data_IF_093543576673
#
_entry.id   IF_093543576673
#
_cell.length_a   1.000
_cell.length_b   1.000
_cell.length_c   1.000
_cell.angle_alpha   90.00
_cell.angle_beta   90.00
_cell.angle_gamma   90.00
#
_symmetry.space_group_name_H-M   'P 1'
#
loop_
_entity.id
_entity.type
_entity.pdbx_description
1 polymer ?
#
# COMPACT_ATOMS: atom_id res chain seq x y z
N UNK A 1 29.41 14.67 -6.92
CA UNK A 1 29.09 13.13 -6.37
C UNK A 1 28.46 13.05 -5.28
N UNK A 2 28.48 13.57 -3.94
CA UNK A 2 28.13 13.61 -2.80
C UNK A 2 26.11 13.79 -2.58
N UNK A 3 25.96 15.20 -3.62
CA UNK A 3 24.48 15.52 -3.42
C UNK A 3 23.60 14.90 -4.50
N UNK A 4 24.45 14.32 -5.48
CA UNK A 4 23.65 13.35 -6.39
C UNK A 4 23.24 12.02 -5.46
N UNK A 5 24.31 11.50 -4.88
CA UNK A 5 24.12 10.10 -4.11
C UNK A 5 22.80 10.52 -3.32
N UNK A 6 22.92 11.78 -2.62
CA UNK A 6 21.46 12.44 -2.17
C UNK A 6 20.21 12.36 -2.51
N UNK A 7 20.26 12.82 -3.47
CA UNK A 7 19.17 12.93 -4.09
C UNK A 7 18.92 11.43 -4.61
N UNK A 8 19.40 10.61 -5.20
CA UNK A 8 19.15 9.25 -5.53
C UNK A 8 18.61 8.49 -4.39
N UNK A 9 19.36 8.85 -3.04
CA UNK A 9 18.62 8.30 -2.08
C UNK A 9 17.89 8.48 -1.41
N UNK A 10 17.37 9.99 -1.81
CA UNK A 10 15.81 10.47 -0.89
C UNK A 10 14.75 9.91 -1.84
N UNK A 11 14.89 10.08 -3.16
CA UNK A 11 14.09 8.97 -4.23
C UNK A 11 13.90 7.64 -3.77
N UNK A 12 14.67 6.82 -3.98
CA UNK A 12 14.21 5.21 -3.34
C UNK A 12 13.92 5.40 -2.64
N UNK A 13 14.19 5.92 -1.18
CA UNK A 13 13.60 6.35 0.05
C UNK A 13 12.00 6.50 0.20
N UNK A 14 11.79 7.58 -1.04
CA UNK A 14 10.08 7.99 -0.98
C UNK A 14 9.82 7.05 -1.95
N UNK A 15 10.31 6.47 -2.88
CA UNK A 15 9.38 5.42 -3.57
C UNK A 15 9.16 4.19 -2.71
N UNK A 16 10.21 3.52 -1.92
CA UNK A 16 10.44 2.54 -1.35
C UNK A 16 9.09 3.01 0.18
N UNK A 17 8.82 3.94 0.73
CA UNK A 17 7.73 4.51 1.64
C UNK A 17 6.63 4.68 1.19
N UNK A 18 5.92 4.56 0.23
CA UNK A 18 5.00 5.09 -0.75
C UNK A 18 4.16 3.53 -0.99
N UNK A 19 5.58 2.88 -1.48
CA UNK A 19 5.02 1.03 -2.03
C UNK A 19 4.86 0.42 -0.63
N UNK A 20 5.67 0.63 0.15
CA UNK A 20 5.26 0.46 1.81
C UNK A 20 4.01 -0.01 2.40
N UNK A 21 3.62 1.48 2.46
CA UNK A 21 2.76 1.49 3.03
C UNK A 21 1.31 1.50 2.11
N UNK A 22 1.02 1.67 0.62
CA UNK A 22 -0.03 1.04 0.19
C UNK A 22 -0.04 -0.40 0.32
N UNK A 23 1.02 -1.35 0.62
CA UNK A 23 1.13 -2.77 0.78
C UNK A 23 0.47 -2.85 1.55
N UNK A 24 1.02 -2.28 3.26
CA UNK A 24 1.02 -2.70 4.16
C UNK A 24 -0.21 -2.70 4.38
N UNK A 25 -1.00 -1.64 4.48
CA UNK A 25 -2.46 -0.83 4.97
C UNK A 25 -3.14 -1.49 3.68
N UNK A 26 -2.97 -2.14 2.56
CA UNK A 26 -3.79 -2.82 1.94
C UNK A 26 -3.91 -4.19 1.95
N UNK A 27 -2.95 -4.77 2.50
CA UNK A 27 -2.68 -6.42 2.79
C UNK A 27 -3.69 -6.30 4.26
N UNK A 28 -2.93 -5.63 5.17
CA UNK A 28 -3.83 -5.43 6.51
C UNK A 28 -5.20 -5.54 6.70
N UNK A 29 -5.68 -4.92 5.86
CA UNK A 29 -7.01 -4.34 5.91
C UNK A 29 -7.52 -5.99 5.20
N UNK A 30 -7.04 -6.14 4.04
CA UNK A 30 -7.36 -7.65 2.78
C UNK A 30 -7.72 -8.86 4.24
N UNK A 31 -6.88 -8.81 5.06
CA UNK A 31 -6.81 -9.72 5.97
C UNK A 31 -7.96 -10.08 7.39
N UNK A 32 -8.49 -9.03 7.01
CA UNK A 32 -9.59 -8.73 8.37
C UNK A 32 -11.12 -8.82 7.51
N UNK A 33 -10.89 -8.15 6.35
CA UNK A 33 -12.44 -8.05 5.34
C UNK A 33 -12.32 -8.87 4.14
N UNK A 34 -11.31 -9.66 3.76
CA UNK A 34 -11.24 -9.85 2.14
C UNK A 34 -10.82 -8.74 1.33
N UNK A 35 -10.12 -8.80 -0.15
CA UNK A 35 -10.04 -8.12 -0.95
C UNK A 35 -11.69 -7.48 -1.66
N UNK A 36 -12.42 -8.37 -2.06
CA UNK A 36 -14.00 -8.53 -2.51
C UNK A 36 -15.09 -8.69 -1.41
N UNK A 37 -16.11 -8.13 -1.18
CA UNK A 37 -17.27 -8.88 -1.02
C UNK A 37 -18.24 -8.89 -1.43
N UNK A 38 -19.59 -10.13 -1.36
CA UNK A 38 -19.96 -10.05 -2.14
C UNK A 38 -21.20 -10.18 -0.88
N UNK A 39 -22.37 -8.83 -0.88
CA UNK A 39 -23.27 -8.90 0.43
C UNK A 39 -24.44 -8.70 -0.34
N UNK A 40 -25.73 -9.02 0.32
CA UNK A 40 -26.71 -8.73 -0.25
C UNK A 40 -27.02 -6.86 0.05
N UNK A 41 -28.19 -7.20 -1.53
CA UNK A 41 -28.34 -5.71 -1.75
C UNK A 41 -28.88 -4.44 -0.45
N UNK A 42 -29.82 -5.10 -0.05
CA UNK A 42 -29.91 -4.27 1.15
C UNK A 42 -28.97 -3.71 2.33
N UNK A 43 -27.85 -4.20 1.79
CA UNK A 43 -26.43 -3.49 2.51
C UNK A 43 -26.49 -3.62 3.97
N UNK A 44 -27.46 -5.02 4.82
CA UNK A 44 -28.01 -4.89 6.21
C UNK A 44 -27.12 -6.17 6.67
N UNK A 45 -26.05 -6.90 5.84
CA UNK A 45 -25.35 -7.90 6.44
C UNK A 45 -24.17 -8.17 7.57
N UNK A 46 -24.91 -6.86 8.63
CA UNK A 46 -24.60 -6.91 10.34
C UNK A 46 -25.68 -7.29 11.00
N UNK A 47 -26.62 -7.41 10.64
CA UNK A 47 -28.31 -7.78 11.00
C UNK A 47 -28.20 -9.13 10.97
N UNK A 48 -29.00 -9.51 11.77
CA UNK A 48 -30.10 -10.88 11.53
C UNK A 48 -31.04 -11.45 10.68
N UNK A 49 -31.32 -10.07 9.89
CA UNK A 49 -32.42 -10.29 8.98
C UNK A 49 -32.03 -10.44 7.23
N UNK A 50 -31.05 -10.75 6.84
CA UNK A 50 -30.77 -11.17 5.72
C UNK A 50 -29.42 -12.09 5.42
N UNK A 51 -29.61 -13.07 5.75
CA UNK A 51 -28.81 -14.39 5.48
C UNK A 51 -28.85 -14.59 3.52
N UNK A 52 -27.84 -14.56 3.36
CA UNK A 52 -27.53 -15.80 2.01
C UNK A 52 -26.69 -16.57 2.13
N UNK A 53 -27.29 -17.37 0.92
CA UNK A 53 -26.25 -18.77 1.32
C UNK A 53 -25.10 -18.59 1.16
N UNK A 54 -24.51 -19.42 1.61
CA UNK A 54 -23.06 -19.87 1.53
C UNK A 54 -22.32 -20.38 -0.09
N UNK A 55 -23.16 -20.82 -0.83
CA UNK A 55 -22.78 -20.92 -1.90
C UNK A 55 -24.15 -20.60 -2.91
N UNK A 56 -24.10 -19.97 -2.88
CA UNK A 56 -24.86 -19.17 -4.38
C UNK A 56 -24.62 -19.48 -5.26
N UNK A 57 -25.52 -20.19 -6.04
CA UNK A 57 -25.24 -19.96 -7.81
C UNK A 57 -24.45 -18.83 -8.59
N UNK A 58 -23.29 -19.76 -9.55
CA UNK A 58 -22.02 -19.28 -9.82
C UNK A 58 -20.80 -19.07 -8.92
N UNK A 59 -20.88 -19.73 -7.55
CA UNK A 59 -19.96 -19.90 -6.84
C UNK A 59 -18.56 -20.23 -7.68
N UNK A 60 -19.02 -21.47 -7.99
CA UNK A 60 -17.55 -22.37 -8.88
C UNK A 60 -17.18 -21.50 -9.65
N UNK A 61 -17.82 -20.80 -10.66
CA UNK A 61 -17.48 -19.41 -12.11
C UNK A 61 -16.74 -18.39 -11.22
N UNK A 62 -17.17 -18.01 -9.88
CA UNK A 62 -16.73 -16.68 -9.12
C UNK A 62 -15.31 -17.18 -8.81
N UNK A 63 -15.24 -18.32 -8.30
CA UNK A 63 -14.01 -19.04 -7.83
C UNK A 63 -12.87 -19.17 -9.43
N UNK A 64 -13.27 -19.84 -10.05
CA UNK A 64 -12.71 -19.71 -11.27
C UNK A 64 -12.02 -18.39 -11.86
N UNK A 65 -12.27 -17.02 -11.91
CA UNK A 65 -11.85 -16.11 -12.07
C UNK A 65 -10.63 -15.52 -12.11
N UNK A 66 -10.18 -15.01 -12.88
CA UNK A 66 -8.46 -15.25 -12.73
C UNK A 66 -8.18 -14.40 -11.50
N UNK A 67 -7.25 -14.75 -10.64
CA UNK A 67 -6.66 -13.81 -9.41
C UNK A 67 -7.35 -14.05 -8.17
N UNK A 68 -8.57 -15.11 -8.71
CA UNK A 68 -9.32 -15.16 -6.85
C UNK A 68 -8.44 -16.51 -6.33
N UNK A 69 -8.27 -16.13 -4.97
CA UNK A 69 -7.28 -16.77 -4.37
C UNK A 69 -7.83 -18.34 -3.50
N UNK A 70 -9.13 -17.50 -3.01
CA UNK A 70 -10.23 -17.84 -2.08
C UNK A 70 -11.47 -17.33 -1.96
N UNK A 71 -12.72 -18.21 -2.14
CA UNK A 71 -13.74 -17.84 -1.41
C UNK A 71 -14.18 -18.00 0.25
N UNK A 72 -14.37 -17.20 1.19
CA UNK A 72 -14.46 -17.46 2.47
C UNK A 72 -16.19 -17.00 2.63
N UNK A 73 -16.94 -18.00 3.43
CA UNK A 73 -18.05 -17.55 3.86
C UNK A 73 -18.07 -17.07 5.31
N UNK A 74 -19.07 -15.93 5.32
CA UNK A 74 -18.36 -14.69 6.64
C UNK A 74 -19.83 -14.70 7.30
N UNK A 75 -19.70 -14.61 8.65
CA UNK A 75 -21.14 -14.06 9.57
C UNK A 75 -20.15 -12.99 10.30
N UNK A 76 -21.00 -11.63 9.95
CA UNK A 76 -21.00 -10.23 9.93
C UNK A 76 -22.39 -10.34 11.38
N UNK A 77 -22.06 -9.55 12.46
CA UNK A 77 -23.20 -9.21 13.34
C UNK A 77 -22.40 -7.92 14.78
N UNK A 78 -22.95 -6.99 14.49
CA UNK A 78 -23.08 -5.58 14.82
C UNK A 78 -23.32 -6.06 16.52
N UNK A 79 -22.65 -5.48 17.43
CA UNK A 79 -22.76 -6.24 18.77
C UNK A 79 -22.62 -5.05 19.76
N UNK A 80 -22.81 -5.08 21.20
CA UNK A 80 -22.16 -3.64 21.88
C UNK A 80 -21.66 -4.48 23.33
N UNK A 81 -20.12 -4.36 23.30
CA UNK A 81 -19.82 -5.08 24.65
C UNK A 81 -19.49 -4.00 25.11
N UNK A 82 -19.52 -4.58 26.80
CA UNK A 82 -19.78 -3.82 28.32
C UNK A 82 -18.67 -4.22 28.93
N UNK A 83 -17.67 -3.54 29.66
CA UNK A 83 -17.53 -3.99 31.07
C UNK A 83 -17.03 -2.76 32.17
N UNK A 84 -17.74 -2.62 33.05
CA UNK A 84 -18.16 -1.81 34.28
C UNK A 84 -18.94 -0.82 33.64
N UNK A 85 -18.46 0.86 33.06
CA UNK A 85 -18.81 1.83 32.53
C UNK A 85 -18.78 1.88 31.42
N UNK A 86 -17.30 1.28 31.52
CA UNK A 86 -17.01 1.15 29.34
C UNK A 86 -17.81 0.51 28.41
N UNK A 87 -18.30 1.35 27.57
CA UNK A 87 -19.68 0.44 26.35
C UNK A 87 -18.67 0.80 24.99
N UNK A 88 -18.71 -0.28 24.13
CA UNK A 88 -18.13 -0.10 22.81
C UNK A 88 -18.70 -0.82 22.10
N UNK A 89 -19.23 0.09 20.68
CA UNK A 89 -19.41 -0.79 19.70
C UNK A 89 -18.07 -2.22 18.60
N UNK A 90 -19.06 -2.79 18.50
CA UNK A 90 -18.10 -3.98 18.32
C UNK A 90 -18.78 -4.70 16.62
N UNK A 91 -18.20 -5.07 16.16
CA UNK A 91 -18.28 -5.85 14.95
C UNK A 91 -17.82 -7.77 14.87
N UNK A 92 -18.44 -8.68 15.21
CA UNK A 92 -18.64 -10.22 15.63
C UNK A 92 -18.28 -10.08 14.08
N UNK A 93 -17.46 -11.13 13.92
CA UNK A 93 -16.91 -11.74 12.30
C UNK A 93 -16.50 -13.18 12.79
N UNK A 94 -17.70 -13.95 12.50
CA UNK A 94 -17.30 -15.66 12.64
C UNK A 94 -16.84 -16.26 11.31
N UNK A 95 -15.99 -16.59 11.64
CA UNK A 95 -15.07 -16.97 10.41
C UNK A 95 -14.87 -18.59 10.31
N UNK A 96 -14.75 -19.69 9.25
CA UNK A 96 -15.24 -21.11 9.29
C UNK A 96 -13.16 -21.61 9.50
N UNK A 97 -13.09 -22.60 10.29
CA UNK A 97 -11.62 -22.81 10.30
C UNK A 97 -10.85 -22.53 11.58
N UNK A 98 -11.87 -21.60 12.51
CA UNK A 98 -11.47 -21.38 13.71
C UNK A 98 -12.17 -22.15 14.86
N UNK A 99 -11.62 -23.51 14.75
CA UNK A 99 -11.72 -24.44 15.67
C UNK A 99 -11.76 -23.78 17.12
N UNK A 100 -10.12 -23.42 17.35
CA UNK A 100 -9.90 -23.00 18.98
C UNK A 100 -10.57 -21.92 19.50
N UNK A 101 -11.78 -21.30 18.69
CA UNK A 101 -12.78 -20.03 19.52
C UNK A 101 -14.02 -21.17 19.50
N UNK A 102 -13.85 -22.24 19.10
CA UNK A 102 -15.73 -22.63 19.35
C UNK A 102 -15.63 -22.88 20.59
N UNK A 103 -16.87 -23.02 20.91
CA UNK A 103 -17.75 -22.83 22.33
C UNK A 103 -17.60 -21.39 23.01
N UNK A 104 -18.26 -20.65 22.41
CA UNK A 104 -18.23 -19.00 22.64
C UNK A 104 -16.48 -18.58 23.19
N UNK A 105 -15.35 -18.96 22.50
CA UNK A 105 -14.81 -18.83 22.12
C UNK A 105 -14.30 -17.01 21.54
N UNK A 106 -13.47 -16.30 21.47
CA UNK A 106 -13.19 -14.93 21.11
C UNK A 106 -11.83 -14.57 20.93
N UNK A 107 -11.20 -13.90 19.52
CA UNK A 107 -10.22 -13.32 19.67
C UNK A 107 -10.54 -11.50 19.49
N UNK A 108 -10.29 -11.05 20.56
CA UNK A 108 -10.51 -9.81 20.19
C UNK A 108 -8.95 -8.61 19.97
N UNK A 109 -9.01 -7.62 18.80
CA UNK A 109 -8.12 -6.60 18.81
C UNK A 109 -7.16 -6.34 20.00
N UNK A 110 -5.79 -5.86 19.76
CA UNK A 110 -5.28 -5.69 20.79
C UNK A 110 -5.62 -4.09 21.31
N UNK A 111 -6.52 -2.91 20.70
CA UNK A 111 -7.46 -1.68 20.91
C UNK A 111 -8.28 -2.13 22.09
N UNK A 112 -8.97 -2.83 21.36
CA UNK A 112 -10.57 -3.25 22.28
C UNK A 112 -9.77 -4.22 24.06
N UNK A 113 -8.87 -5.32 23.72
CA UNK A 113 -8.47 -5.56 24.73
C UNK A 113 -7.66 -4.24 26.04
N UNK A 114 -7.09 -3.25 25.19
CA UNK A 114 -6.51 -2.19 25.78
C UNK A 114 -7.71 -1.25 26.37
N UNK A 115 -8.99 -0.85 25.64
CA UNK A 115 -9.98 0.11 26.11
C UNK A 115 -10.70 -0.75 27.11
N UNK A 116 -10.61 -1.71 27.21
CA UNK A 116 -11.49 -2.09 28.37
C UNK A 116 -10.66 -2.95 29.35
N UNK A 117 -9.27 -2.94 29.19
CA UNK A 117 -8.51 -3.27 30.16
C UNK A 117 -8.78 -5.13 30.33
N UNK A 118 -9.23 -6.23 29.20
CA UNK A 118 -9.14 -7.09 28.89
C UNK A 118 -8.19 -8.21 28.38
N UNK A 119 -7.43 -9.20 29.19
CA UNK A 119 -7.00 -9.88 28.48
C UNK A 119 -7.50 -11.44 28.03
N UNK A 120 -6.22 -12.19 27.59
CA UNK A 120 -6.44 -13.64 27.48
C UNK A 120 -6.73 -14.09 28.67
N UNK A 121 -8.13 -15.33 28.79
CA UNK A 121 -8.65 -15.76 29.67
C UNK A 121 -9.77 -15.11 30.53
N UNK A 122 -9.85 -13.86 30.14
CA UNK A 122 -10.99 -12.95 30.99
C UNK A 122 -12.31 -13.43 29.79
N UNK A 123 -13.18 -13.02 30.63
CA UNK A 123 -14.83 -13.26 29.89
C UNK A 123 -15.59 -12.01 29.77
N UNK A 124 -16.14 -11.89 28.92
CA UNK A 124 -16.55 -10.32 27.88
C UNK A 124 -18.12 -10.45 27.72
N UNK A 125 -18.53 -10.00 27.72
CA UNK A 125 -20.46 -9.84 27.84
C UNK A 125 -20.64 -8.99 26.53
N UNK A 126 -21.49 -9.43 25.52
CA UNK A 126 -21.96 -8.60 24.61
C UNK A 126 -23.37 -8.97 24.65
N UNK A 127 -23.96 -7.76 23.84
CA UNK A 127 -25.29 -7.17 23.68
C UNK A 127 -25.94 -7.34 22.27
N UNK A 128 -26.49 -7.83 21.70
CA UNK A 128 -26.99 -8.06 20.30
C UNK A 128 -28.36 -7.44 20.13
N UNK A 129 -28.51 -6.57 19.46
CA UNK A 129 -29.74 -5.95 18.76
C UNK A 129 -29.93 -6.44 17.67
N UNK A 130 -31.57 -7.36 17.71
CA UNK A 130 -32.19 -7.64 16.86
C UNK A 130 -33.62 -7.65 17.13
N UNK A 131 -34.58 -8.43 16.60
CA UNK A 131 -35.90 -8.62 17.14
C UNK A 131 -36.24 -8.52 18.69
N UNK A 132 -35.35 -9.00 19.51
CA UNK A 132 -34.98 -9.04 20.52
C UNK A 132 -33.64 -8.83 21.77
N UNK A 133 -33.49 -8.13 22.16
CA UNK A 133 -31.94 -7.98 23.07
C UNK A 133 -31.15 -9.70 23.20
N UNK A 134 -30.18 -9.94 22.63
CA UNK A 134 -29.93 -11.40 23.21
C UNK A 134 -28.31 -10.93 23.93
N UNK A 135 -27.94 -11.50 25.29
CA UNK A 135 -27.04 -11.21 25.65
C UNK A 135 -25.77 -12.77 25.82
N UNK A 136 -25.12 -12.67 25.55
CA UNK A 136 -23.80 -13.39 25.43
C UNK A 136 -22.53 -13.37 26.26
N UNK A 137 -22.30 -14.22 26.79
CA UNK A 137 -20.63 -14.26 27.75
C UNK A 137 -19.84 -14.84 26.73
N UNK A 138 -18.57 -14.25 26.35
CA UNK A 138 -17.63 -14.98 25.36
C UNK A 138 -16.51 -14.92 26.39
N UNK A 139 -15.35 -15.83 26.23
CA UNK A 139 -13.81 -15.92 27.22
C UNK A 139 -13.06 -15.64 25.83
N UNK A 140 -12.26 -14.66 26.32
CA UNK A 140 -11.15 -14.32 25.47
C UNK A 140 -10.14 -15.66 25.41
N UNK A 141 -10.23 -15.91 24.29
CA UNK A 141 -8.71 -17.07 23.83
C UNK A 141 -7.75 -16.58 23.54
N UNK A 142 -7.79 -15.57 22.66
CA UNK A 142 -6.29 -15.04 22.65
C UNK A 142 -6.67 -13.18 21.86
N UNK A 143 -5.57 -12.30 22.11
CA UNK A 143 -5.45 -11.06 21.77
C UNK A 143 -4.92 -10.98 20.10
N UNK A 144 -4.86 -10.07 19.20
CA UNK A 144 -4.68 -10.12 17.90
C UNK A 144 -4.19 -9.01 18.32
N UNK A 145 -2.97 -8.19 17.27
CA UNK A 145 -2.76 -7.08 16.72
C UNK A 145 -3.39 -7.20 15.61
N UNK A 146 -3.71 -5.98 15.60
CA UNK A 146 -4.87 -5.38 13.96
C UNK A 146 -4.25 -4.67 13.41
N UNK A 147 -3.75 -5.08 12.13
CA UNK A 147 -2.86 -4.88 10.95
C UNK A 147 -2.90 -3.03 10.74
N UNK A 148 -3.79 -2.84 10.88
CA UNK A 148 -4.40 -1.53 10.55
C UNK A 148 -5.89 -0.78 11.30
N UNK A 149 -4.99 0.33 11.77
CA UNK A 149 -6.76 1.16 12.89
C UNK A 149 -7.34 1.92 11.49
N UNK A 150 -7.93 1.06 10.75
CA UNK A 150 -8.57 2.09 9.50
C UNK A 150 -9.79 2.66 9.90
N UNK A 151 -10.78 1.71 10.85
CA UNK A 151 -12.12 2.44 11.38
C UNK A 151 -12.05 2.33 13.07
N UNK A 152 -12.75 2.90 13.55
CA UNK A 152 -13.54 2.48 15.03
C UNK A 152 -14.14 1.30 15.24
N UNK A 153 -14.21 0.51 13.87
CA UNK A 153 -15.45 -1.01 14.15
C UNK A 153 -14.09 -1.55 14.12
N UNK A 154 -13.60 -2.07 15.77
CA UNK A 154 -13.46 -3.41 16.64
C UNK A 154 -13.86 -4.32 15.83
N UNK A 155 -13.31 -5.17 15.28
CA UNK A 155 -13.87 -6.66 14.73
C UNK A 155 -13.39 -7.49 16.01
N UNK A 156 -14.33 -8.50 16.54
CA UNK A 156 -14.09 -9.46 17.39
C UNK A 156 -14.23 -11.08 16.57
N UNK A 157 -12.72 -11.48 16.35
CA UNK A 157 -13.09 -12.76 15.37
C UNK A 157 -14.15 -13.79 16.85
N UNK A 158 -14.66 -14.79 16.01
CA UNK A 158 -15.33 -16.15 16.79
C UNK A 158 -15.61 -17.01 15.48
N UNK A 159 -16.17 -18.20 16.24
CA UNK A 159 -16.44 -19.56 15.33
C UNK A 159 -17.48 -18.71 14.60
N UNK A 160 -17.64 -19.61 12.96
CA UNK A 160 -18.89 -19.29 12.37
C UNK A 160 -19.75 -19.46 12.79
N UNK A 161 -20.22 -21.42 13.63
CA UNK A 161 -20.82 -22.03 14.25
C UNK A 161 -21.55 -21.19 15.62
N UNK A 162 -20.64 -20.91 16.32
CA UNK A 162 -21.03 -19.92 17.56
C UNK A 162 -22.25 -18.69 16.69
N UNK A 163 -21.87 -17.93 15.72
CA UNK A 163 -22.42 -16.58 14.78
C UNK A 163 -23.50 -16.85 14.64
N UNK A 164 -24.21 -18.32 13.81
CA UNK A 164 -25.12 -18.85 13.84
C UNK A 164 -25.83 -19.47 14.65
N UNK A 165 -25.60 -20.03 15.76
CA UNK A 165 -26.24 -20.18 16.49
C UNK A 165 -26.90 -18.86 17.17
N UNK A 166 -25.99 -17.99 17.53
CA UNK A 166 -26.47 -16.89 17.70
C UNK A 166 -27.62 -16.06 16.89
N UNK A 167 -27.25 -15.48 15.47
CA UNK A 167 -28.10 -15.27 14.62
C UNK A 167 -29.73 -16.09 14.67
N UNK A 168 -29.81 -17.75 14.57
CA UNK A 168 -30.40 -18.68 14.69
C UNK A 168 -30.75 -19.02 12.88
N UNK A 169 -29.71 -19.23 12.23
CA UNK A 169 -29.80 -19.58 10.94
C UNK A 169 -29.06 -20.89 10.55
N UNK A 170 -29.15 -21.43 9.64
CA UNK A 170 -29.02 -22.81 9.37
C UNK A 170 -27.57 -22.80 9.26
N UNK A 171 -27.14 -24.12 8.33
CA UNK A 171 -25.58 -24.30 7.81
C UNK A 171 -25.07 -23.55 7.22
N UNK A 172 -26.09 -23.59 5.75
CA UNK A 172 -25.71 -22.83 4.94
C UNK A 172 -26.04 -21.44 4.95
N UNK A 173 -26.28 -20.78 5.64
CA UNK A 173 -27.20 -18.80 5.77
C UNK A 173 -25.54 -18.12 6.37
N UNK A 174 -24.88 -17.48 5.92
CA UNK A 174 -23.81 -16.42 6.09
C UNK A 174 -24.61 -14.50 5.83
N UNK A 175 -23.54 -14.52 6.39
CA UNK A 175 -23.69 -12.52 6.09
C UNK A 175 -22.98 -12.11 4.87
N UNK A 176 -22.14 -12.76 4.10
CA UNK A 176 -21.74 -12.47 3.08
C UNK A 176 -20.02 -13.40 2.94
N UNK A 177 -19.91 -13.28 1.49
CA UNK A 177 -19.02 -14.06 0.70
C UNK A 177 -17.59 -13.01 0.93
N UNK A 178 -16.41 -13.29 1.60
CA UNK A 178 -14.97 -12.55 1.23
C UNK A 178 -14.31 -13.29 0.21
N UNK A 179 -13.97 -12.51 -0.74
CA UNK A 179 -13.29 -13.00 -1.92
C UNK A 179 -11.70 -12.44 -1.98
N UNK A 180 -10.58 -13.38 -1.11
CA UNK A 180 -9.43 -13.00 -1.13
C UNK A 180 -8.65 -12.80 -2.47
N UNK A 181 -7.82 -11.72 -3.16
CA UNK A 181 -7.52 -12.12 -4.37
C UNK A 181 -5.78 -12.24 -4.58
N UNK A 182 -4.90 -12.35 -5.51
CA UNK A 182 -3.25 -12.69 -5.28
C UNK A 182 -2.70 -11.75 -5.32
N UNK A 183 -1.67 -11.21 -5.11
CA UNK A 183 -0.41 -10.24 -4.35
C UNK A 183 -0.60 -9.55 -5.89
N UNK A 184 -0.66 -9.96 -6.90
CA UNK A 184 -0.35 -8.93 -7.96
C UNK A 184 -1.79 -9.13 -8.11
N UNK A 185 -2.96 -8.85 -8.47
CA UNK A 185 -4.13 -8.18 -8.86
C UNK A 185 -5.18 -7.50 -7.67
N UNK A 186 -4.14 -7.36 -6.76
CA UNK A 186 -4.33 -5.97 -5.46
C UNK A 186 -4.07 -4.78 -6.15
N UNK A 187 -3.90 -4.79 -7.18
CA UNK A 187 -3.65 -3.07 -7.63
C UNK A 187 -5.19 -2.57 -8.08
N UNK A 188 -5.45 -0.81 -7.75
CA UNK A 188 -6.88 -0.55 -7.51
C UNK A 188 -7.22 -0.99 -8.98
N UNK A 189 -6.91 -0.41 -10.28
CA UNK A 189 -7.70 -0.63 -11.35
C UNK A 189 -7.74 -2.30 -11.70
N UNK A 190 -6.85 -3.06 -11.06
CA UNK A 190 -7.28 -4.33 -11.73
C UNK A 190 -8.14 -5.23 -10.36
N UNK A 191 -8.08 -4.69 -9.18
CA UNK A 191 -9.12 -5.15 -8.05
C UNK A 191 -10.75 -4.25 -8.44
N UNK A 192 -10.64 -3.12 -8.96
CA UNK A 192 -11.93 -3.28 -9.62
C UNK A 192 -12.53 -3.58 -10.60
N UNK A 193 -11.75 -4.14 -11.69
CA UNK A 193 -11.89 -4.76 -13.01
C UNK A 193 -12.22 -6.10 -12.08
N UNK A 194 -12.11 -6.95 -11.55
CA UNK A 194 -12.26 -7.99 -10.90
C UNK A 194 -13.55 -8.20 -10.00
N UNK A 195 -13.79 -6.93 -9.31
CA UNK A 195 -15.37 -7.13 -8.14
C UNK A 195 -16.29 -6.56 -9.37
N UNK A 196 -16.16 -5.48 -11.06
CA UNK A 196 -16.87 -5.61 -11.75
C UNK A 196 -17.44 -6.93 -12.65
N UNK A 197 -16.42 -8.01 -12.65
CA UNK A 197 -16.52 -9.28 -13.05
C UNK A 197 -17.24 -10.48 -12.77
N UNK A 198 -16.70 -10.28 -10.82
CA UNK A 198 -17.68 -10.73 -9.98
C UNK A 198 -18.86 -10.42 -9.66
N UNK A 199 -19.06 -8.95 -9.61
CA UNK A 199 -20.67 -8.63 -9.69
C UNK A 199 -21.43 -8.98 -11.25
N UNK A 200 -21.16 -8.54 -11.78
CA UNK A 200 -21.51 -9.07 -13.19
C UNK A 200 -21.88 -10.67 -13.32
N UNK A 201 -21.12 -11.82 -12.65
CA UNK A 201 -21.46 -13.08 -12.72
C UNK A 201 -22.38 -13.13 -10.90
N UNK A 202 -22.30 -12.93 -10.49
CA UNK A 202 -23.40 -12.82 -8.95
C UNK A 202 -24.84 -12.74 -9.46
N UNK A 203 -24.91 -11.26 -10.79
CA UNK A 203 -25.82 -11.13 -10.84
C UNK A 203 -26.62 -12.12 -12.21
N UNK A 204 -25.60 -12.12 -13.34
CA UNK A 204 -26.38 -13.51 -13.92
C UNK A 204 -26.55 -14.26 -13.99
N UNK A 205 -26.35 -15.15 -12.28
CA UNK A 205 -26.67 -16.61 -11.66
C UNK A 205 -27.57 -16.31 -11.00
N UNK A 206 -28.15 -14.85 -10.39
CA UNK A 206 -28.98 -14.75 -9.58
C UNK A 206 -30.40 -15.13 -10.09
N UNK A 207 -31.29 -16.02 -9.73
CA UNK A 207 -32.56 -16.52 -9.57
C UNK A 207 -33.62 -15.40 -9.94
N UNK A 208 -34.70 -15.26 -10.26
CA UNK A 208 -35.75 -14.72 -9.79
C UNK A 208 -36.34 -14.49 -8.33
N UNK A 209 -35.79 -15.81 -7.34
CA UNK A 209 -36.45 -15.92 -5.94
C UNK A 209 -35.12 -15.59 -5.12
N UNK A 210 -34.08 -15.67 -5.69
CA UNK A 210 -32.44 -15.31 -4.92
C UNK A 210 -32.27 -14.41 -4.61
N UNK A 211 -31.53 -13.78 -3.80
CA UNK A 211 -30.94 -13.00 -2.81
C UNK A 211 -29.89 -12.23 -3.69
N UNK A 212 -30.20 -11.28 -4.74
CA UNK A 212 -29.12 -10.41 -5.25
C UNK A 212 -27.82 -9.94 -4.58
N UNK A 213 -26.65 -10.32 -5.10
CA UNK A 213 -25.65 -10.34 -4.22
C UNK A 213 -24.95 -8.98 -5.25
N UNK A 214 -24.10 -8.12 -4.06
CA UNK A 214 -23.55 -7.24 -4.66
C UNK A 214 -22.46 -6.86 -4.00
N UNK A 215 -20.82 -6.89 -5.34
CA UNK A 215 -19.73 -6.81 -5.35
C UNK A 215 -19.13 -5.67 -4.72
N UNK A 216 -18.75 -5.51 -3.35
CA UNK A 216 -18.15 -4.33 -3.08
C UNK A 216 -16.50 -4.49 -2.80
N UNK A 217 -15.90 -3.89 -3.40
CA UNK A 217 -14.68 -3.90 -3.07
C UNK A 217 -13.82 -3.18 -1.87
N UNK A 218 -12.38 -2.99 -1.27
CA UNK A 218 -12.07 -2.46 0.05
C UNK A 218 -12.04 -1.31 -0.81
N UNK A 219 -11.75 -0.91 -2.00
CA UNK A 219 -11.73 0.90 -2.46
C UNK A 219 -13.26 1.50 -2.36
N UNK A 220 -14.19 0.60 -2.05
CA UNK A 220 -15.70 1.17 -2.24
C UNK A 220 -15.82 1.05 -0.51
N UNK A 221 -15.36 0.26 0.38
CA UNK A 221 -15.86 0.22 1.80
C UNK A 221 -14.63 1.38 2.30
N UNK A 222 -13.44 1.77 2.19
CA UNK A 222 -12.40 2.39 2.77
C UNK A 222 -11.98 3.76 1.85
N UNK A 223 -12.93 4.69 1.12
CA UNK A 223 -12.41 5.63 -0.34
C UNK A 223 -11.73 6.37 0.57
N UNK A 224 -12.14 7.13 2.09
CA UNK A 224 -10.88 7.61 2.49
C UNK A 224 -9.44 7.21 2.38
N UNK A 225 -9.36 6.15 3.10
CA UNK A 225 -8.30 5.75 3.38
C UNK A 225 -7.01 5.45 2.19
N UNK A 226 -8.08 5.21 0.80
CA UNK A 226 -7.18 5.11 -0.17
C UNK A 226 -7.21 6.45 -1.09
N UNK A 227 -7.80 7.33 -1.19
CA UNK A 227 -7.57 8.58 -0.79
C UNK A 227 -6.13 9.34 -0.26
N UNK A 228 -6.01 9.28 0.99
CA UNK A 228 -4.88 9.21 1.75
C UNK A 228 -3.62 8.80 1.01
N UNK A 229 -3.94 7.10 0.95
CA UNK A 229 -2.73 6.78 -0.23
C UNK A 229 -2.09 7.34 -1.42
N UNK A 230 -3.26 7.68 -1.96
CA UNK A 230 -2.81 8.51 -3.61
C UNK A 230 -2.24 9.63 -3.01
N UNK A 231 -2.62 10.49 -2.08
CA UNK A 231 -2.01 11.38 -1.49
C UNK A 231 -0.95 11.33 -0.93
N UNK A 232 -0.43 9.96 -0.61
CA UNK A 232 1.25 9.88 -0.13
C UNK A 232 2.20 9.12 -1.27
N UNK A 233 1.72 8.61 -2.36
CA UNK A 233 1.96 8.74 -3.89
C UNK A 233 2.11 10.04 -4.41
N UNK A 234 1.65 11.04 -4.67
CA UNK A 234 1.41 11.88 -5.54
C UNK A 234 2.84 13.18 -4.62
N UNK A 235 2.65 12.67 -3.01
CA UNK A 235 4.30 13.12 -2.12
C UNK A 235 4.95 12.63 -2.92
N UNK A 236 5.04 11.41 -2.97
CA UNK A 236 6.33 10.83 -3.32
C UNK A 236 7.06 11.38 -4.69
N UNK A 237 5.83 11.73 -5.56
CA UNK A 237 5.94 11.81 -7.18
C UNK A 237 7.08 13.53 -7.12
N UNK A 238 6.27 13.92 -6.31
CA UNK A 238 6.57 15.54 -6.22
C UNK A 238 8.00 15.31 -5.45
N UNK A 239 8.54 14.53 -4.44
CA UNK A 239 9.57 14.74 -4.33
C UNK A 239 10.62 13.95 -4.93
N UNK A 240 10.26 13.36 -6.05
CA UNK A 240 11.21 12.38 -6.83
C UNK A 240 11.46 13.42 -7.91
N UNK A 241 10.30 14.36 -8.40
CA UNK A 241 10.57 15.30 -9.58
C UNK A 241 11.70 16.58 -8.84
N UNK A 242 11.22 16.72 -7.43
CA UNK A 242 12.21 17.51 -6.61
C UNK A 242 13.79 17.65 -6.64
N UNK A 243 13.91 16.39 -6.17
CA UNK A 243 15.21 15.99 -5.90
C UNK A 243 15.55 15.75 -7.67
N UNK A 244 15.23 15.12 -8.63
CA UNK A 244 15.46 14.83 -10.05
C UNK A 244 16.29 16.08 -10.47
N UNK A 245 14.96 17.16 -10.34
CA UNK A 245 15.88 18.64 -10.33
C UNK A 245 16.76 19.28 -9.52
N UNK A 246 17.01 19.15 -8.35
CA UNK A 246 18.21 19.14 -7.80
C UNK A 246 19.49 18.67 -7.96
N UNK A 247 19.49 17.09 -9.06
CA UNK A 247 20.17 17.03 -9.00
C UNK A 247 21.03 16.99 -10.50
N UNK A 248 19.81 17.54 -11.43
CA UNK A 248 20.10 18.21 -12.67
C UNK A 248 20.66 19.60 -12.55
N UNK A 249 20.13 20.19 -11.31
CA UNK A 249 21.04 21.65 -11.35
C UNK A 249 22.69 21.63 -10.72
N UNK A 250 22.67 20.93 -9.78
CA UNK A 250 24.29 20.19 -9.33
C UNK A 250 24.86 19.92 -10.37
N UNK A 251 24.48 19.12 -11.24
CA UNK A 251 25.21 18.51 -12.51
C UNK A 251 25.49 19.71 -13.29
N UNK A 252 24.39 20.80 -13.44
CA UNK A 252 25.03 21.57 -14.67
C UNK A 252 25.68 22.43 -13.95
N UNK A 253 26.47 22.90 -12.33
CA UNK A 253 26.79 23.40 -11.50
C UNK A 253 28.15 23.21 -11.75
N UNK A 254 28.30 21.92 -11.69
CA UNK A 254 29.57 21.05 -11.71
C UNK A 254 30.29 20.88 -13.17
N UNK A 255 29.28 21.00 -14.17
CA UNK A 255 29.58 20.84 -15.39
C UNK A 255 29.99 21.93 -15.92
N UNK A 256 29.41 23.60 -15.34
CA UNK A 256 30.00 24.57 -15.62
C UNK A 256 31.62 24.82 -15.08
N UNK A 257 31.45 24.28 -13.78
CA UNK A 257 33.08 24.69 -13.44
C UNK A 257 33.89 23.81 -13.53
N UNK A 258 33.66 22.77 -14.25
CA UNK A 258 34.68 21.79 -15.28
C UNK A 258 34.83 22.37 -15.90
N UNK A 259 34.59 23.12 -17.11
CA UNK A 259 34.32 23.73 -17.93
C UNK A 259 35.14 24.97 -18.22
N UNK A 260 34.74 25.94 -17.24
CA UNK A 260 35.56 26.82 -17.13
C UNK A 260 36.91 26.75 -16.95
N UNK A 261 37.63 25.99 -15.51
CA UNK A 261 38.45 25.27 -15.59
C UNK A 261 39.55 24.59 -16.41
N UNK A 262 38.31 23.93 -17.32
CA UNK A 262 39.44 23.68 -18.30
C UNK A 262 38.83 24.16 -19.63
N UNK A 263 38.92 25.63 -19.42
CA UNK A 263 38.24 26.34 -20.65
C UNK A 263 39.62 26.75 -21.99
N UNK A 264 40.96 26.88 -21.44
CA UNK A 264 42.77 26.72 -21.99
C UNK A 264 42.61 25.91 -22.95
N UNK A 265 42.52 24.35 -22.47
CA UNK A 265 42.74 22.99 -22.74
C UNK A 265 41.19 23.09 -24.12
N UNK A 266 39.75 23.72 -23.65
CA UNK A 266 39.27 23.34 -24.92
C UNK A 266 39.48 23.99 -25.70
N UNK A 267 39.86 25.46 -25.70
CA UNK A 267 40.67 26.48 -26.93
C UNK A 267 41.98 25.71 -27.19
N UNK A 268 42.66 25.08 -27.30
CA UNK A 268 43.86 24.46 -27.69
C UNK A 268 43.35 23.10 -28.31
N UNK A 269 42.14 22.48 -27.93
CA UNK A 269 41.59 21.21 -29.13
C UNK A 269 41.20 21.76 -30.15
N UNK A 270 40.23 23.11 -29.59
CA UNK A 270 39.60 23.57 -31.36
C UNK A 270 40.14 24.55 -31.75
N UNK A 271 41.54 24.66 -31.56
CA UNK A 271 42.70 25.36 -32.68
C UNK A 271 43.69 24.48 -33.07
N UNK A 272 43.49 22.88 -32.70
CA UNK A 272 43.83 21.71 -33.75
C UNK A 272 43.04 21.00 -34.35
N UNK A 273 41.47 21.79 -34.66
CA UNK A 273 40.69 21.47 -35.31
C UNK A 273 39.65 20.08 -34.46
N UNK A 274 39.59 20.25 -33.18
CA UNK A 274 38.39 19.42 -32.54
C UNK A 274 37.74 20.17 -32.90
N UNK A 275 36.20 19.26 -33.23
CA UNK A 275 34.79 19.85 -33.22
C UNK A 275 34.14 20.28 -32.03
N UNK A 276 33.29 20.80 -31.75
CA UNK A 276 32.43 21.30 -30.85
C UNK A 276 31.78 19.98 -30.29
N UNK A 277 31.08 18.99 -31.28
CA UNK A 277 30.45 17.99 -31.17
C UNK A 277 31.39 16.87 -30.29
N UNK A 278 33.04 17.15 -30.65
CA UNK A 278 33.48 15.98 -29.86
C UNK A 278 34.11 16.02 -28.47
N UNK A 279 34.52 17.57 -28.22
CA UNK A 279 34.55 18.15 -27.13
C UNK A 279 33.37 18.15 -25.86
N UNK A 280 32.30 18.09 -26.92
CA UNK A 280 30.88 18.15 -25.95
C UNK A 280 30.55 16.75 -25.40
N UNK A 281 31.19 15.63 -26.23
CA UNK A 281 30.48 14.15 -25.73
C UNK A 281 31.80 13.65 -24.98
N UNK A 282 32.87 14.29 -24.77
CA UNK A 282 33.75 13.94 -23.82
C UNK A 282 33.09 14.20 -22.41
N UNK A 283 32.51 15.97 -22.92
CA UNK A 283 32.05 16.60 -20.99
C UNK A 283 30.99 15.65 -20.90
N UNK A 284 30.08 15.37 -21.98
CA UNK A 284 28.99 14.67 -21.72
C UNK A 284 28.88 12.95 -20.68
N UNK A 285 30.24 12.19 -20.95
CA UNK A 285 30.89 11.07 -20.93
C UNK A 285 31.14 10.98 -19.57
N UNK A 286 31.96 12.10 -18.83
CA UNK A 286 32.22 12.31 -17.76
C UNK A 286 31.44 12.93 -17.00
N UNK A 287 30.27 13.11 -17.39
CA UNK A 287 28.99 13.93 -16.33
C UNK A 287 28.13 12.48 -16.12
N UNK A 288 27.88 11.91 -16.93
CA UNK A 288 27.17 10.70 -17.28
C UNK A 288 27.90 9.56 -16.29
N UNK A 289 29.49 8.94 -16.45
CA UNK A 289 29.65 8.55 -15.25
C UNK A 289 29.96 8.83 -14.39
N UNK A 290 29.68 10.66 -13.65
CA UNK A 290 29.46 11.03 -12.41
C UNK A 290 28.33 10.89 -11.56
N UNK A 291 27.14 10.56 -12.60
CA UNK A 291 25.51 10.53 -12.34
C UNK A 291 25.59 9.18 -11.94
N UNK A 292 25.80 8.13 -12.84
CA UNK A 292 25.96 6.69 -13.06
C UNK A 292 26.52 6.56 -11.31
N UNK A 293 27.84 7.19 -10.76
CA UNK A 293 28.56 6.77 -10.04
C UNK A 293 27.47 7.32 -8.88
N UNK A 294 27.28 8.59 -9.03
CA UNK A 294 26.14 9.15 -7.65
C UNK A 294 25.14 8.09 -7.75
N UNK A 295 24.86 7.93 -8.58
CA UNK A 295 23.19 7.08 -8.40
C UNK A 295 23.61 5.60 -7.57
N UNK A 296 24.72 4.94 -8.31
CA UNK A 296 25.07 3.57 -7.32
C UNK A 296 25.24 3.29 -6.01
N UNK A 297 26.32 4.59 -5.61
CA UNK A 297 26.40 5.04 -4.06
C UNK A 297 24.74 5.19 -3.41
N UNK A 298 24.03 5.97 -3.94
CA UNK A 298 22.76 6.82 -3.49
C UNK A 298 22.07 5.26 -3.71
N UNK A 299 21.97 4.43 -4.17
CA UNK A 299 20.67 3.46 -4.58
C UNK A 299 21.49 2.50 -3.35
N UNK A 300 22.68 2.45 -3.31
CA UNK A 300 23.27 0.82 -2.55
C UNK A 300 23.04 1.45 -0.97
N UNK A 301 23.16 3.05 -0.87
CA UNK A 301 22.87 3.17 0.78
C UNK A 301 21.55 3.48 0.94
N UNK A 302 20.64 3.77 0.06
CA UNK A 302 19.31 3.73 0.25
C UNK A 302 18.52 2.33 0.60
N UNK A 303 19.14 1.04 -0.24
CA UNK A 303 18.68 0.04 -0.13
C UNK A 303 18.94 -0.61 0.99
N UNK A 304 20.17 -0.04 1.64
CA UNK A 304 21.10 -1.10 3.19
C UNK A 304 19.78 -0.08 4.41
N UNK A 305 19.24 1.32 4.54
CA UNK A 305 18.98 1.89 5.23
C UNK A 305 17.19 0.81 5.00
N UNK A 306 16.65 0.63 4.28
CA UNK A 306 15.71 -0.16 3.84
C UNK A 306 15.36 -1.17 4.76
N UNK A 307 16.75 -1.86 4.09
CA UNK A 307 16.90 -3.51 4.68
C UNK A 307 17.19 -3.21 6.49
N UNK A 308 17.48 -1.92 6.71
CA UNK A 308 17.83 -1.99 8.40
C UNK A 308 16.59 -1.87 8.84
N UNK A 309 15.96 -0.54 7.97
CA UNK A 309 14.43 -0.37 8.62
C UNK A 309 13.51 -1.62 9.03
N UNK A 310 13.17 -2.21 7.49
CA UNK A 310 12.71 -3.80 7.71
C UNK A 310 13.10 -4.54 8.70
N UNK A 311 14.30 -4.48 9.31
CA UNK A 311 15.04 -5.69 9.98
C UNK A 311 14.07 -5.41 11.26
N UNK A 312 14.96 -3.68 11.92
CA UNK A 312 14.51 -3.58 13.23
C UNK A 312 13.29 -2.70 13.65
N UNK A 313 12.65 -2.03 12.58
CA UNK A 313 11.27 -1.09 12.74
C UNK A 313 11.73 -0.04 13.79
N UNK A 314 13.14 0.50 13.80
CA UNK A 314 13.49 1.93 14.49
C UNK A 314 12.73 3.21 14.08
N UNK A 315 11.76 3.38 12.95
CA UNK A 315 11.10 4.13 12.85
C UNK A 315 9.49 3.45 13.40
N UNK A 316 9.49 4.22 14.57
CA UNK A 316 8.42 3.49 14.69
C UNK A 316 7.04 4.69 14.32
N UNK A 317 5.87 4.75 13.91
CA UNK A 317 4.81 5.78 13.88
C UNK A 317 3.71 5.70 15.14
N UNK A 318 3.05 6.09 15.33
CA UNK A 318 1.58 6.44 15.89
C UNK A 318 0.65 5.59 15.03
N UNK A 319 0.00 4.72 15.60
CA UNK A 319 -1.26 4.48 14.62
C UNK A 319 -2.14 5.08 14.49
N UNK A 320 -2.59 5.66 15.75
CA UNK A 320 -4.17 6.93 15.60
C UNK A 320 -4.02 7.34 14.08
N UNK A 321 -2.53 7.85 14.02
CA UNK A 321 -2.22 9.05 13.04
C UNK A 321 -2.10 8.37 11.61
N UNK A 322 -1.51 7.37 11.23
CA UNK A 322 -0.83 6.52 10.30
C UNK A 322 -1.31 5.35 10.27
N UNK A 323 -2.10 4.87 10.96
CA UNK A 323 -3.20 3.32 10.52
C UNK A 323 -1.87 2.19 11.01
N UNK A 324 -0.51 2.60 11.14
CA UNK A 324 0.52 1.25 11.41
C UNK A 324 1.34 2.01 12.10
N UNK A 325 1.81 0.85 12.81
CA UNK A 325 2.74 1.16 14.44
C UNK A 325 4.54 1.42 13.99
N UNK A 326 4.67 1.38 12.41
CA UNK A 326 6.14 1.36 12.25
C UNK A 326 6.20 2.05 10.34
N UNK A 327 7.28 2.76 10.27
CA UNK A 327 7.41 2.99 8.68
C UNK A 327 7.59 1.76 7.82
N UNK A 328 6.33 1.13 7.05
CA UNK A 328 6.70 -0.16 6.24
C UNK A 328 7.57 0.32 4.97
N UNK A 329 8.54 -0.24 4.71
CA UNK A 329 10.07 0.02 3.71
C UNK A 329 9.45 -1.05 2.74
N UNK A 330 8.72 -1.06 1.33
CA UNK A 330 8.79 -2.31 0.22
C UNK A 330 10.03 -1.56 -0.84
N UNK A 331 10.96 -2.25 -1.06
CA UNK A 331 11.58 -2.48 -1.99
C UNK A 331 10.70 -2.86 -3.31
N UNK A 332 10.76 -1.96 -4.26
CA UNK A 332 9.80 -2.49 -5.96
C UNK A 332 10.93 -2.49 -6.68
N UNK A 333 12.17 -2.98 -6.84
CA UNK A 333 12.89 -2.79 -7.70
C UNK A 333 12.52 -2.67 -9.75
N UNK A 334 11.51 -3.13 -10.09
CA UNK A 334 11.21 -2.68 -11.15
C UNK A 334 10.75 -1.22 -11.23
N UNK A 335 10.14 -0.39 -9.80
CA UNK A 335 9.94 0.96 -10.12
C UNK A 335 11.36 1.57 -9.85
N UNK A 336 11.64 1.37 -8.82
CA UNK A 336 13.42 1.89 -8.92
C UNK A 336 13.97 1.95 -9.91
N UNK A 337 14.29 0.90 -10.66
CA UNK A 337 14.81 0.84 -12.07
C UNK A 337 14.65 1.93 -12.67
N UNK A 338 12.89 2.19 -13.08
CA UNK A 338 11.91 2.81 -13.82
C UNK A 338 12.33 4.41 -13.46
N UNK A 339 12.45 4.00 -12.06
CA UNK A 339 12.73 6.01 -11.84
C UNK A 339 14.05 6.67 -12.00
N UNK A 340 14.85 5.48 -11.49
CA UNK A 340 16.58 5.75 -11.87
C UNK A 340 16.66 6.17 -13.31
N UNK A 341 16.47 5.48 -14.02
CA UNK A 341 16.36 5.64 -15.66
C UNK A 341 15.67 7.11 -16.34
N UNK A 342 14.26 7.12 -15.56
CA UNK A 342 13.89 8.37 -16.19
C UNK A 342 14.96 9.80 -15.38
N UNK A 343 15.17 9.74 -14.13
CA UNK A 343 16.11 10.91 -13.53
C UNK A 343 16.99 10.76 -14.52
N UNK A 344 17.99 9.67 -14.40
CA UNK A 344 18.96 9.79 -15.32
C UNK A 344 18.51 10.62 -16.37
N UNK A 345 18.05 10.33 -17.81
CA UNK A 345 17.90 10.84 -18.28
C UNK A 345 17.12 12.09 -18.73
N UNK A 346 16.37 12.82 -17.75
CA UNK A 346 15.87 13.96 -17.67
C UNK A 346 17.62 14.91 -17.06
N UNK A 347 18.43 14.51 -16.47
CA UNK A 347 19.59 14.83 -15.94
C UNK A 347 20.49 15.36 -17.11
N UNK A 348 21.17 13.89 -17.84
CA UNK A 348 21.45 13.79 -19.24
C UNK A 348 20.67 15.22 -20.27
N UNK A 349 19.45 15.01 -20.22
CA UNK A 349 18.53 16.10 -21.03
C UNK A 349 19.12 17.67 -20.71
N UNK A 350 18.95 17.91 -19.15
CA UNK A 350 19.67 19.36 -18.16
C UNK A 350 20.65 19.28 -18.59
N UNK A 351 21.98 18.44 -19.04
CA UNK A 351 23.32 18.54 -18.94
C UNK A 351 23.04 19.22 -20.81
N UNK A 352 22.76 18.62 -21.27
CA UNK A 352 22.42 19.43 -23.07
C UNK A 352 22.88 21.20 -22.48
N UNK A 353 22.24 21.69 -21.89
CA UNK A 353 22.25 23.32 -21.76
C UNK A 353 23.77 24.04 -21.89
N UNK A 354 24.31 23.41 -20.54
CA UNK A 354 25.75 24.13 -20.34
C UNK A 354 26.52 23.57 -21.31
N UNK A 355 26.37 22.74 -22.10
CA UNK A 355 27.06 21.98 -23.12
C UNK A 355 27.24 22.36 -24.51
N UNK A 356 26.21 23.50 -25.14
CA UNK A 356 25.85 24.60 -25.59
C UNK A 356 27.12 25.72 -25.53
N UNK A 357 27.24 26.19 -23.96
CA UNK A 357 28.16 27.23 -23.67
C UNK A 357 29.96 26.64 -24.57
N UNK A 358 30.31 25.67 -25.10
CA UNK A 358 31.12 25.26 -25.76
C UNK A 358 31.59 25.59 -27.18
N UNK A 359 30.16 25.72 -27.81
CA UNK A 359 30.11 26.34 -28.82
C UNK A 359 30.92 28.06 -29.13
N UNK A 360 30.56 28.89 -27.88
CA UNK A 360 30.44 29.98 -27.39
C UNK A 360 32.13 30.33 -27.33
N UNK A 361 33.21 29.41 -27.35
CA UNK A 361 34.28 29.80 -26.81
C UNK A 361 35.19 29.84 -27.88
N UNK A 362 35.66 31.04 -27.94
CA UNK A 362 36.55 31.38 -28.75
C UNK A 362 38.18 30.89 -28.89
N UNK A 363 38.71 29.95 -29.72
CA UNK A 363 39.97 29.68 -29.33
C UNK A 363 41.14 31.10 -29.57
N UNK A 364 40.58 31.83 -30.11
CA UNK A 364 41.80 33.11 -30.07
C UNK A 364 42.26 33.89 -28.71
N UNK A 365 40.88 34.28 -28.01
CA UNK A 365 40.77 34.36 -26.67
C UNK A 365 41.62 34.10 -25.92
N UNK A 366 41.00 32.50 -25.84
CA UNK A 366 41.83 31.50 -24.72
C UNK A 366 43.15 31.68 -24.36
N UNK A 367 43.71 31.24 -26.10
CA UNK A 367 45.20 31.11 -26.13
C UNK A 367 46.49 32.20 -25.49
N UNK A 368 45.66 33.04 -25.17
CA UNK A 368 46.44 34.65 -25.36
C UNK A 368 46.22 34.96 -24.12
N UNK A 369 45.59 34.35 -23.16
CA UNK A 369 45.02 34.48 -21.75
C UNK A 369 46.29 33.73 -20.74
N UNK A 370 47.06 33.15 -21.32
CA UNK A 370 48.13 32.75 -20.83
C UNK A 370 49.33 33.55 -20.58
#
# INVERSE_FOLDING_TARGET
>A
MVSIAISFLVMIIAVSVSSGFRREIRSGIASVSGDIQLTPADMNYIGEESPVSSRPPGIDEISAVQGVKEVTPVIYRAGIVKKDDNIHGVVFKGVPGLDSLAGLGISIPDRLASLLELGEGDDLQAYFVGERVKVRRFNIRSVYRMPVHADDNLVVLASIEDMRRLNGWEEDEVSALEISLDDSWRQASLMQSRKDEIGTLALVHAGDDDDILVASSLLDKYPQLFDWLNLIDFNALAVLILMTVVAGFNMISGLLILLFRNISTIGTLKAMGMTDRSISSVFLRVSSHLVLKGMLIGNAIALALCALQNATHVLKLNPDNYFISYVPLKVNLPLILLADALAYGVIMLLLLIPVRFISKVDPAVTVRAQ
#
